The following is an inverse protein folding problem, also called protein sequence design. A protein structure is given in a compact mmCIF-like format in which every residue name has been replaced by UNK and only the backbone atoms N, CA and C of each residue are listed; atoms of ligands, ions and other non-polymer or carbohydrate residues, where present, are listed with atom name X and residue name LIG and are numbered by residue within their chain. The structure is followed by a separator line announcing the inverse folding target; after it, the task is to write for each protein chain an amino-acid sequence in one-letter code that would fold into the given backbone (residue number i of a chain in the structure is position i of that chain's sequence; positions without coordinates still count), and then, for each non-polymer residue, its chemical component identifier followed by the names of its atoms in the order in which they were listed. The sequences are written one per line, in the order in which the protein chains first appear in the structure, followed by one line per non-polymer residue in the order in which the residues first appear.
data_IF_913444091510
#
_entry.id   IF_913444091510
#
_cell.length_a   1.000
_cell.length_b   1.000
_cell.length_c   1.000
_cell.angle_alpha   90.00
_cell.angle_beta   90.00
_cell.angle_gamma   90.00
#
_symmetry.space_group_name_H-M   'P 1'
#
loop_
_entity.id
_entity.type
_entity.pdbx_description
1 polymer ?
#
# COMPACT_ATOMS: atom_id res chain seq x y z
N UNK A 1 -19.25 -15.38 23.74
CA UNK A 1 -19.58 -14.17 23.46
C UNK A 1 -18.66 -13.50 22.49
N UNK A 2 -17.55 -13.64 23.07
CA UNK A 2 -16.38 -12.49 22.78
C UNK A 2 -15.69 -13.01 20.95
N UNK A 3 -15.39 -13.88 20.91
CA UNK A 3 -15.65 -14.47 19.28
C UNK A 3 -16.47 -13.45 18.53
N UNK A 4 -17.79 -13.64 18.56
CA UNK A 4 -18.80 -13.03 17.73
C UNK A 4 -18.72 -11.56 17.55
N UNK A 5 -18.21 -11.06 18.66
CA UNK A 5 -17.74 -9.61 18.70
C UNK A 5 -16.65 -9.26 18.28
N UNK A 6 -15.36 -10.11 18.35
CA UNK A 6 -14.47 -9.94 17.32
C UNK A 6 -15.01 -9.97 15.96
N UNK A 7 -15.81 -10.89 15.27
CA UNK A 7 -15.93 -11.17 14.26
C UNK A 7 -16.67 -9.62 13.41
N UNK A 8 -17.61 -9.18 14.43
CA UNK A 8 -18.68 -8.55 13.65
C UNK A 8 -17.67 -7.25 13.73
N UNK A 9 -16.50 -6.72 14.59
CA UNK A 9 -15.78 -6.06 14.51
C UNK A 9 -15.24 -5.79 13.13
N UNK A 10 -14.62 -7.01 13.06
CA UNK A 10 -13.53 -7.67 11.72
C UNK A 10 -14.56 -7.32 10.71
N UNK A 11 -15.55 -7.92 10.67
CA UNK A 11 -16.29 -7.67 9.11
C UNK A 11 -17.11 -5.98 9.05
N UNK A 12 -17.12 -5.33 10.31
CA UNK A 12 -17.34 -3.80 10.03
C UNK A 12 -16.59 -3.41 9.69
N UNK A 13 -14.66 -3.53 10.12
CA UNK A 13 -13.64 -2.62 9.33
C UNK A 13 -13.37 -3.33 8.01
N UNK A 14 -13.38 -4.92 7.58
CA UNK A 14 -13.63 -4.99 6.21
C UNK A 14 -14.35 -4.05 5.29
N UNK A 15 -15.87 -4.13 5.50
CA UNK A 15 -16.99 -3.19 4.93
C UNK A 15 -16.60 -1.75 4.98
N UNK A 16 -16.22 -1.80 6.04
CA UNK A 16 -15.63 0.24 6.07
C UNK A 16 -14.30 0.24 5.10
N UNK A 17 -13.33 -0.89 4.90
CA UNK A 17 -12.23 -0.56 3.90
C UNK A 17 -12.93 -0.97 2.66
N UNK A 18 -13.86 -1.49 2.10
CA UNK A 18 -14.19 -1.93 0.60
C UNK A 18 -15.16 -0.45 0.81
N UNK A 19 -15.96 0.06 1.10
CA UNK A 19 -16.66 1.24 1.39
C UNK A 19 -15.35 2.76 0.69
N UNK A 20 -14.28 2.42 1.53
CA UNK A 20 -13.19 3.65 1.15
C UNK A 20 -12.51 2.99 -0.05
N UNK A 21 -12.51 1.82 -0.15
CA UNK A 21 -12.10 1.43 -1.95
C UNK A 21 -12.92 1.94 -3.24
N UNK A 22 -14.49 1.38 -2.64
CA UNK A 22 -15.25 1.97 -3.79
C UNK A 22 -15.13 3.75 -3.64
N UNK A 23 -15.24 3.73 -2.75
CA UNK A 23 -15.59 5.74 -2.74
C UNK A 23 -13.98 6.04 -2.99
N UNK A 24 -13.03 5.70 -3.68
CA UNK A 24 -11.44 6.02 -3.72
C UNK A 24 -11.33 7.51 -4.49
N UNK A 25 -12.44 7.86 -5.23
CA UNK A 25 -12.21 9.25 -6.11
C UNK A 25 -12.79 9.96 -5.36
N UNK A 26 -13.61 9.99 -4.49
CA UNK A 26 -13.78 11.06 -3.63
C UNK A 26 -13.22 11.65 -2.64
N UNK A 27 -12.68 10.45 -1.86
CA UNK A 27 -11.61 10.61 -1.36
C UNK A 27 -10.52 10.95 -1.40
N UNK A 28 -10.01 11.19 -3.29
CA UNK A 28 -8.79 11.66 -3.51
C UNK A 28 -8.56 12.93 -3.58
N UNK A 29 -10.09 13.46 -3.90
CA UNK A 29 -10.48 14.63 -3.69
C UNK A 29 -10.30 16.17 -2.69
N UNK A 30 -10.14 14.62 -1.61
CA UNK A 30 -10.34 15.69 -0.13
C UNK A 30 -9.19 15.00 0.41
N UNK A 31 -7.66 15.63 -0.03
CA UNK A 31 -6.58 15.25 0.54
C UNK A 31 -6.32 14.77 2.22
N UNK A 32 -6.75 16.07 3.14
CA UNK A 32 -6.97 16.26 4.34
C UNK A 32 -7.74 14.77 4.99
N UNK A 33 -9.09 14.51 4.41
CA UNK A 33 -9.70 13.53 4.95
C UNK A 33 -9.35 12.25 4.93
N UNK A 34 -8.47 11.83 3.57
CA UNK A 34 -7.85 10.22 2.98
C UNK A 34 -6.82 10.09 4.06
N UNK A 35 -6.11 11.55 4.22
CA UNK A 35 -5.12 11.38 5.11
C UNK A 35 -5.28 10.88 6.77
N UNK A 36 -6.52 11.30 7.36
CA UNK A 36 -6.83 11.21 8.58
C UNK A 36 -7.77 9.63 8.59
N UNK A 37 -8.35 9.68 7.92
CA UNK A 37 -8.90 8.49 7.62
C UNK A 37 -7.95 7.03 7.38
N UNK A 38 -7.47 7.57 6.75
CA UNK A 38 -6.13 6.35 6.05
C UNK A 38 -5.37 5.82 7.81
N UNK A 39 -4.83 7.11 8.69
CA UNK A 39 -4.24 6.96 9.40
C UNK A 39 -4.65 6.54 10.77
N UNK A 40 -5.96 6.79 11.11
CA UNK A 40 -7.31 6.15 11.78
C UNK A 40 -7.54 4.58 11.73
N UNK A 41 -7.50 4.02 10.11
CA UNK A 41 -7.79 2.80 9.93
C UNK A 41 -6.41 1.78 9.88
N UNK A 42 -5.44 3.01 9.66
CA UNK A 42 -4.20 1.73 10.63
C UNK A 42 -3.82 1.82 11.76
N UNK A 43 -4.55 2.44 12.36
CA UNK A 43 -4.21 2.42 13.66
C UNK A 43 -5.47 1.23 13.90
N UNK A 44 -6.46 1.23 13.53
CA UNK A 44 -7.30 0.32 13.99
C UNK A 44 -6.53 -1.18 13.31
N UNK A 45 -5.86 -1.61 12.38
CA UNK A 45 -5.18 -2.26 12.25
C UNK A 45 -4.13 -2.78 12.74
N UNK A 46 -3.43 -1.94 13.51
CA UNK A 46 -2.17 -2.34 14.02
C UNK A 46 -3.23 -2.70 15.48
N UNK A 47 -3.81 -1.83 16.20
CA UNK A 47 -4.15 -2.59 17.60
C UNK A 47 -5.49 -3.36 17.56
N UNK A 48 -6.26 -3.45 16.33
CA UNK A 48 -7.49 -4.73 16.63
C UNK A 48 -6.73 -5.55 15.80
N UNK A 49 -6.54 -5.48 14.69
CA UNK A 49 -6.31 -6.80 13.46
C UNK A 49 -4.79 -7.43 14.20
N UNK A 50 -3.88 -6.55 14.64
CA UNK A 50 -2.53 -6.95 14.90
C UNK A 50 -3.13 -7.25 16.56
N UNK A 51 -2.93 -6.84 17.80
CA UNK A 51 -2.82 -6.85 18.92
C UNK A 51 -4.08 -7.93 19.30
N UNK A 52 -5.47 -7.84 18.95
CA UNK A 52 -6.28 -8.62 19.56
C UNK A 52 -6.85 -9.31 18.96
N UNK A 53 -6.77 -9.54 17.75
CA UNK A 53 -7.53 -10.70 16.75
C UNK A 53 -5.99 -11.82 16.52
N UNK A 54 -5.19 -10.89 16.58
CA UNK A 54 -3.85 -11.89 16.26
C UNK A 54 -4.28 -12.34 14.62
N UNK A 55 -4.64 -12.18 13.72
CA UNK A 55 -5.57 -12.48 12.28
C UNK A 55 -4.51 -12.42 11.66
N UNK A 56 -2.87 -13.23 11.61
CA UNK A 56 -1.90 -12.72 10.76
C UNK A 56 -2.06 -14.21 9.58
N UNK A 57 -1.79 -13.28 8.34
CA UNK A 57 -1.71 -13.94 7.09
C UNK A 57 0.05 -14.01 7.27
N UNK A 58 0.32 -15.28 7.14
CA UNK A 58 1.70 -15.68 6.76
C UNK A 58 2.11 -16.37 5.85
N UNK A 59 3.33 -16.32 5.25
CA UNK A 59 3.45 -17.22 4.45
C UNK A 59 3.71 -18.98 4.01
N UNK A 60 3.23 -19.23 5.37
CA UNK A 60 3.37 -20.71 6.00
C UNK A 60 1.35 -20.67 5.14
N UNK A 61 0.94 -20.10 5.62
CA UNK A 61 -0.56 -20.36 5.47
C UNK A 61 -0.90 -20.65 3.72
N UNK A 62 -0.10 -19.81 3.19
CA UNK A 62 0.34 -19.59 1.78
C UNK A 62 0.68 -21.30 1.38
N UNK A 63 1.96 -21.58 1.97
CA UNK A 63 2.21 -22.97 1.68
C UNK A 63 1.70 -24.02 1.76
N UNK A 64 0.53 -23.92 3.14
CA UNK A 64 0.03 -25.00 3.29
C UNK A 64 -1.26 -24.84 2.26
N UNK A 65 -2.07 -23.81 1.62
CA UNK A 65 -2.66 -23.90 1.17
C UNK A 65 -2.28 -24.45 -0.61
N UNK A 66 -1.00 -23.99 -1.00
CA UNK A 66 -0.73 -24.43 -2.44
C UNK A 66 -0.34 -26.20 -1.87
N UNK A 67 -0.03 -26.81 -1.15
CA UNK A 67 0.66 -28.06 -0.56
C UNK A 67 -1.13 -28.90 -0.35
N UNK A 68 -2.08 -28.06 0.04
CA UNK A 68 -3.76 -28.63 0.25
C UNK A 68 -4.10 -28.87 -1.26
N UNK A 69 -3.67 -27.59 -2.10
CA UNK A 69 -3.78 -27.90 -3.24
C UNK A 69 -3.45 -29.44 -4.18
N UNK A 70 -2.40 -30.28 -3.96
CA UNK A 70 -1.66 -30.73 -4.35
C UNK A 70 -1.29 -31.92 -3.89
N UNK A 71 -2.22 -31.90 -2.28
CA UNK A 71 -1.70 -33.62 -2.05
C UNK A 71 -2.97 -34.10 -1.50
N UNK A 72 -3.86 -33.67 -0.74
CA UNK A 72 -5.84 -33.76 -0.78
C UNK A 72 -6.28 -32.67 0.09
N UNK A 73 -7.40 -32.29 -0.23
CA UNK A 73 -8.19 -31.49 0.38
C UNK A 73 -8.63 -31.55 1.77
N UNK A 74 -7.98 -31.53 3.20
CA UNK A 74 -8.78 -31.54 3.96
C UNK A 74 -9.58 -30.06 4.90
N UNK A 75 -10.78 -30.05 4.12
CA UNK A 75 -11.23 -28.77 5.08
C UNK A 75 -11.04 -28.21 6.76
N UNK A 76 -10.32 -29.50 7.51
CA UNK A 76 -9.93 -29.47 8.59
C UNK A 76 -9.25 -28.62 9.59
N UNK A 77 -8.59 -28.13 8.33
CA UNK A 77 -7.52 -26.92 8.96
C UNK A 77 -7.44 -25.92 8.78
N UNK A 78 -8.57 -25.67 8.22
CA UNK A 78 -8.88 -23.92 7.23
C UNK A 78 -10.55 -23.71 8.17
N UNK A 79 -11.16 -24.52 9.02
CA UNK A 79 -11.99 -24.54 9.97
C UNK A 79 -11.56 -24.26 11.53
N UNK A 80 -10.15 -24.02 11.90
CA UNK A 80 -9.61 -24.00 12.91
C UNK A 80 -9.82 -22.57 13.74
N UNK A 81 -9.66 -21.25 12.55
CA UNK A 81 -9.74 -19.94 13.17
C UNK A 81 -10.43 -19.18 12.09
N UNK A 82 -11.75 -19.25 12.10
CA UNK A 82 -12.84 -18.19 11.57
C UNK A 82 -12.50 -17.07 11.09
N UNK A 83 -11.60 -16.00 12.15
CA UNK A 83 -10.90 -14.94 12.03
C UNK A 83 -9.98 -14.66 10.59
N UNK A 84 -9.25 -16.19 10.72
CA UNK A 84 -7.93 -16.22 9.34
C UNK A 84 -8.78 -16.48 8.12
N UNK A 85 -10.00 -17.06 8.18
CA UNK A 85 -11.10 -17.21 7.05
C UNK A 85 -11.55 -16.40 6.56
N UNK A 86 -11.94 -15.68 7.10
CA UNK A 86 -12.83 -14.44 6.76
C UNK A 86 -11.78 -13.35 5.90
N UNK A 87 -10.49 -13.41 6.99
CA UNK A 87 -9.36 -12.27 5.95
C UNK A 87 -8.82 -13.12 4.55
N UNK A 88 -8.60 -14.18 4.95
CA UNK A 88 -8.58 -14.97 4.01
C UNK A 88 -8.99 -15.08 2.44
N UNK A 89 -10.58 -14.97 2.67
CA UNK A 89 -11.76 -14.89 1.55
C UNK A 89 -11.41 -13.51 1.22
N UNK A 90 -11.25 -12.31 1.97
CA UNK A 90 -11.29 -11.16 2.18
C UNK A 90 -10.28 -10.90 1.02
N UNK A 91 -8.83 -11.17 1.48
CA UNK A 91 -7.96 -10.80 0.59
C UNK A 91 -7.97 -11.62 -0.53
N UNK A 92 -8.66 -12.60 -0.66
CA UNK A 92 -8.39 -13.25 -2.46
C UNK A 92 -9.53 -12.83 -3.33
N UNK A 93 -10.90 -11.82 -2.26
CA UNK A 93 -11.44 -10.88 -3.06
C UNK A 93 -11.06 -9.74 -3.40
N UNK A 94 -10.76 -9.47 -2.88
CA UNK A 94 -9.56 -7.88 -2.99
C UNK A 94 -8.51 -7.94 -4.03
N UNK A 95 -7.70 -9.32 -3.89
CA UNK A 95 -6.65 -9.37 -5.07
C UNK A 95 -6.90 -9.02 -6.27
N UNK A 96 -8.23 -9.83 -6.60
CA UNK A 96 -8.69 -10.06 -7.83
C UNK A 96 -9.17 -8.84 -8.29
N UNK A 97 -9.79 -7.74 -7.23
CA UNK A 97 -10.10 -6.62 -8.15
C UNK A 97 -9.34 -6.02 -7.76
N UNK A 98 -8.67 -6.16 -6.82
CA UNK A 98 -7.54 -4.37 -6.30
C UNK A 98 -6.00 -4.79 -6.39
N UNK A 99 -5.77 -6.50 -6.37
CA UNK A 99 -4.50 -6.44 -5.63
C UNK A 99 -3.92 -6.63 -4.52
N UNK A 100 -2.68 -6.78 -4.95
CA UNK A 100 -1.88 -7.16 -3.45
C UNK A 100 -1.74 -5.81 -2.67
N UNK A 101 -1.98 -4.88 -3.09
CA UNK A 101 -1.64 -3.60 -2.67
C UNK A 101 -2.89 -3.24 -1.11
N UNK A 102 -3.56 -3.61 -1.89
CA UNK A 102 -4.76 -3.39 -0.17
C UNK A 102 -4.48 -4.47 0.98
N UNK A 103 -4.07 -5.26 1.02
CA UNK A 103 -3.68 -6.13 1.89
C UNK A 103 -2.27 -5.33 2.29
N UNK A 104 -1.58 -5.50 1.99
CA UNK A 104 0.06 -4.49 2.47
C UNK A 104 0.04 -3.40 2.92
N UNK A 105 -1.15 -2.40 2.20
CA UNK A 105 -1.01 -1.26 2.45
C UNK A 105 -2.02 -0.72 3.65
N UNK A 106 -3.02 -1.62 3.96
CA UNK A 106 -3.95 -1.51 5.08
C UNK A 106 -4.31 -2.54 6.05
N UNK A 107 -4.70 -3.62 5.25
CA UNK A 107 -5.13 -5.19 6.51
C UNK A 107 -3.88 -5.77 7.32
N UNK A 108 -2.66 -5.51 6.36
CA UNK A 108 -1.03 -5.86 7.47
C UNK A 108 -1.04 -4.98 8.16
N UNK A 109 -1.20 -5.61 9.70
CA UNK A 109 -0.58 -4.60 10.99
C UNK A 109 1.05 -4.38 10.96
N UNK A 110 2.05 -5.58 10.40
CA UNK A 110 3.50 -4.83 10.55
C UNK A 110 3.72 -4.02 9.44
N UNK A 111 2.94 -3.93 8.28
CA UNK A 111 3.25 -2.87 7.03
C UNK A 111 2.29 -1.41 7.81
N UNK A 112 1.39 -1.51 8.34
CA UNK A 112 0.75 -0.48 9.25
C UNK A 112 1.66 0.40 10.54
N UNK A 113 2.42 -0.16 10.91
CA UNK A 113 3.37 -0.04 11.80
C UNK A 113 5.08 0.88 11.32
N UNK A 114 5.36 -0.02 10.12
CA UNK A 114 6.18 0.39 9.36
C UNK A 114 5.89 1.74 8.46
N UNK A 115 4.52 1.91 7.89
CA UNK A 115 3.94 3.12 7.72
C UNK A 115 3.70 4.75 8.95
N UNK A 116 2.91 4.21 10.04
CA UNK A 116 3.04 4.65 10.56
C UNK A 116 4.74 5.22 11.44
N UNK A 117 5.47 4.66 11.65
CA UNK A 117 7.03 4.59 11.62
C UNK A 117 7.71 6.17 10.88
N UNK A 118 7.32 5.68 9.79
CA UNK A 118 7.67 6.19 8.31
C UNK A 118 6.74 7.77 8.69
N UNK A 119 5.69 8.05 9.12
CA UNK A 119 4.87 9.00 9.17
C UNK A 119 5.64 9.89 10.24
N UNK A 120 6.19 9.33 11.63
CA UNK A 120 6.53 9.48 12.78
C UNK A 120 7.55 9.99 12.14
N UNK A 121 9.00 9.22 11.39
CA UNK A 121 9.98 9.92 11.31
C UNK A 121 10.32 11.06 10.38
N UNK A 122 8.68 11.21 9.38
CA UNK A 122 8.81 12.14 8.31
C UNK A 122 8.63 13.49 9.67
N UNK A 123 8.08 13.44 10.31
CA UNK A 123 7.25 14.57 10.90
C UNK A 123 8.21 15.32 12.60
N UNK A 124 9.34 14.09 12.48
CA UNK A 124 10.81 14.53 13.38
C UNK A 124 11.46 14.84 12.41
N UNK A 125 11.66 15.16 11.27
CA UNK A 125 12.70 15.42 10.07
C UNK A 125 13.30 14.71 9.91
N UNK A 126 13.25 13.07 9.74
CA UNK A 126 14.07 12.76 9.00
C UNK A 126 14.43 12.32 7.74
N UNK A 127 15.81 12.59 7.11
CA UNK A 127 15.20 12.13 5.70
C UNK A 127 14.78 10.88 5.45
N UNK A 128 14.36 10.78 4.49
CA UNK A 128 13.71 9.42 4.19
C UNK A 128 14.90 8.93 2.56
N UNK A 129 15.41 7.78 2.67
CA UNK A 129 16.56 7.26 1.34
C UNK A 129 15.80 6.29 0.49
N UNK A 130 15.81 7.07 -0.32
CA UNK A 130 15.20 6.23 -1.48
C UNK A 130 16.52 5.69 -2.63
N UNK A 131 16.39 4.67 -3.02
CA UNK A 131 17.36 3.46 -4.23
C UNK A 131 16.94 4.42 -5.05
N UNK A 132 18.20 4.00 -6.34
CA UNK A 132 17.82 4.68 -7.63
C UNK A 132 17.05 3.45 -8.05
N UNK A 133 16.08 3.53 -9.06
CA UNK A 133 15.77 2.80 -9.62
C UNK A 133 15.59 1.35 -10.14
N UNK A 134 17.08 1.31 -10.92
CA UNK A 134 18.06 0.02 -11.32
C UNK A 134 17.85 -0.66 -10.24
N UNK A 135 18.26 -0.09 -8.76
CA UNK A 135 18.98 -0.92 -7.43
C UNK A 135 17.70 -1.81 -7.06
N UNK A 136 16.65 -0.68 -7.28
CA UNK A 136 15.49 -0.82 -6.07
C UNK A 136 14.50 -1.70 -7.27
N UNK A 137 14.60 -2.28 -8.23
CA UNK A 137 13.58 -3.51 -9.11
C UNK A 137 14.79 -4.61 -8.76
N UNK A 138 16.07 -4.68 -9.35
CA UNK A 138 16.72 -5.70 -8.28
C UNK A 138 16.43 -6.46 -7.07
N UNK A 139 16.37 -5.60 -6.05
CA UNK A 139 16.13 -5.47 -4.48
C UNK A 139 14.90 -5.97 -4.69
N UNK A 140 13.83 -6.01 -5.47
CA UNK A 140 12.45 -6.14 -5.54
C UNK A 140 12.60 -8.39 -5.84
N UNK A 141 13.56 -8.72 -6.50
CA UNK A 141 13.76 -10.56 -6.84
C UNK A 141 13.95 -10.81 -5.76
N UNK A 142 14.87 -10.19 -4.81
CA UNK A 142 14.91 -10.91 -3.35
C UNK A 142 14.32 -11.34 -2.23
N UNK A 143 12.87 -10.36 -2.50
CA UNK A 143 11.62 -11.72 -1.89
C UNK A 143 10.83 -12.67 -2.55
N UNK A 144 11.14 -12.56 -3.86
CA UNK A 144 10.58 -13.75 -5.35
C UNK A 144 11.91 -15.03 -4.60
N UNK A 145 13.36 -14.73 -4.40
CA UNK A 145 14.36 -15.53 -4.13
C UNK A 145 14.01 -16.53 -2.69
N UNK A 146 13.35 -15.38 -1.99
CA UNK A 146 12.76 -15.77 -0.32
C UNK A 146 11.67 -17.20 -0.73
N UNK A 147 11.12 -16.25 -1.32
CA UNK A 147 9.47 -17.06 -1.19
C UNK A 147 10.29 -18.22 -2.27
N UNK A 148 10.87 -18.66 -3.16
CA UNK A 148 11.31 -19.70 -4.15
C UNK A 148 12.03 -20.76 -2.96
N UNK A 149 13.02 -20.04 -2.36
CA UNK A 149 13.92 -20.97 -0.79
C UNK A 149 12.57 -21.75 -0.50
N UNK A 150 11.90 -21.05 0.00
CA UNK A 150 10.94 -21.13 1.26
C UNK A 150 9.90 -22.42 1.07
N UNK A 151 9.53 -21.97 -0.31
CA UNK A 151 8.63 -22.99 -1.29
C UNK A 151 9.39 -24.83 -1.56
N UNK A 152 10.68 -24.41 -1.89
CA UNK A 152 11.82 -25.42 -1.83
C UNK A 152 11.52 -26.18 -0.69
N UNK A 153 11.87 -25.97 0.54
CA UNK A 153 12.33 -26.47 1.61
C UNK A 153 10.62 -26.94 2.44
N UNK A 154 9.68 -26.64 1.90
CA UNK A 154 8.14 -26.61 2.24
C UNK A 154 7.98 -27.67 1.36
N UNK A 155 8.10 -28.41 0.22
CA UNK A 155 8.04 -29.59 -0.15
C UNK A 155 8.77 -30.93 0.23
N UNK A 156 10.43 -30.01 0.97
CA UNK A 156 11.04 -31.36 1.76
C UNK A 156 10.49 -32.01 3.23
N UNK A 157 9.53 -30.66 3.69
CA UNK A 157 9.48 -30.67 5.15
C UNK A 157 8.71 -29.54 5.33
N UNK A 158 7.24 -29.44 5.53
CA UNK A 158 6.40 -28.54 6.35
C UNK A 158 6.96 -27.48 7.73
N UNK A 159 7.51 -28.80 8.46
CA UNK A 159 7.97 -27.92 9.74
C UNK A 159 8.95 -27.38 9.57
N UNK A 160 9.79 -27.57 8.93
CA UNK A 160 11.09 -26.76 8.18
C UNK A 160 10.85 -25.65 7.58
N UNK A 161 9.99 -25.52 6.36
CA UNK A 161 9.63 -24.59 6.24
C UNK A 161 9.00 -23.34 7.14
N UNK A 162 8.28 -23.88 8.48
CA UNK A 162 7.43 -23.53 8.90
C UNK A 162 8.93 -22.52 9.75
N UNK A 163 9.65 -23.40 10.54
CA UNK A 163 11.15 -23.39 10.92
C UNK A 163 11.98 -21.82 10.53
N UNK A 164 11.65 -22.06 9.24
CA UNK A 164 12.34 -21.00 8.32
C UNK A 164 11.72 -20.10 7.98
N UNK A 165 10.53 -19.81 7.67
CA UNK A 165 9.64 -19.11 7.84
C UNK A 165 9.21 -18.42 9.20
N UNK A 166 9.80 -18.55 10.64
CA UNK A 166 9.78 -17.97 11.55
C UNK A 166 11.11 -16.49 11.76
N UNK A 167 11.97 -16.47 10.21
CA UNK A 167 12.13 -14.79 9.58
C UNK A 167 11.39 -14.06 9.71
N UNK A 168 10.03 -14.25 9.21
CA UNK A 168 8.98 -13.39 9.52
C UNK A 168 9.15 -12.53 10.72
N UNK A 169 9.03 -11.43 11.09
CA UNK A 169 9.22 -10.65 12.39
C UNK A 169 8.43 -10.91 12.74
N UNK A 170 7.15 -10.55 12.13
CA UNK A 170 6.00 -10.82 12.53
C UNK A 170 5.44 -11.40 13.87
N UNK A 171 5.53 -12.51 13.80
CA UNK A 171 5.66 -13.72 15.14
C UNK A 171 6.29 -12.59 16.39
N UNK A 172 7.84 -12.63 16.18
CA UNK A 172 8.50 -11.78 17.34
C UNK A 172 7.51 -10.41 17.48
N UNK A 173 7.22 -9.81 16.42
CA UNK A 173 6.54 -8.07 16.91
C UNK A 173 5.61 -8.30 17.38
N UNK A 174 4.50 -9.00 16.75
CA UNK A 174 3.24 -8.66 16.82
C UNK A 174 2.82 -9.75 17.66
N UNK A 175 3.23 -11.08 17.76
CA UNK A 175 2.34 -11.92 18.01
C UNK A 175 2.68 -12.65 19.59
N UNK A 176 4.09 -11.99 19.16
CA UNK A 176 4.41 -12.22 20.97
C UNK A 176 5.48 -11.45 21.53
N UNK A 177 4.36 -10.10 21.56
CA UNK A 177 5.02 -9.18 21.73
C UNK A 177 6.35 -8.99 22.53
N UNK A 178 7.11 -8.23 21.60
CA UNK A 178 9.05 -8.98 21.57
C UNK A 178 9.13 -10.03 22.81
N UNK A 179 8.23 -10.87 23.64
CA UNK A 179 9.00 -12.37 24.25
C UNK A 179 9.46 -13.38 23.70
N UNK A 180 10.86 -12.95 22.84
CA UNK A 180 11.46 -13.95 22.64
C UNK A 180 12.87 -13.87 22.08
N UNK A 181 14.20 -14.74 21.94
CA UNK A 181 15.53 -14.63 22.29
C UNK A 181 15.77 -13.66 21.85
N UNK A 182 16.59 -13.13 22.43
CA UNK A 182 17.41 -11.13 22.03
C UNK A 182 17.81 -11.44 20.60
N UNK A 183 18.24 -12.18 20.05
CA UNK A 183 18.73 -12.40 18.12
C UNK A 183 16.97 -12.02 17.70
N UNK A 184 16.51 -12.52 17.70
CA UNK A 184 15.01 -12.10 17.16
C UNK A 184 14.35 -10.84 16.97
N UNK A 185 14.38 -10.52 18.76
CA UNK A 185 13.81 -9.39 19.11
C UNK A 185 14.59 -7.81 18.45
N UNK A 186 15.91 -8.29 18.50
CA UNK A 186 17.35 -6.79 17.39
C UNK A 186 16.85 -7.14 15.99
N UNK A 187 16.60 -8.32 15.33
CA UNK A 187 16.36 -8.71 14.31
C UNK A 187 14.98 -7.29 13.19
N UNK A 188 14.08 -8.42 14.36
CA UNK A 188 12.87 -7.33 14.17
C UNK A 188 12.82 -5.52 14.22
N UNK A 189 13.16 -5.20 15.89
CA UNK A 189 13.58 -4.19 15.86
C UNK A 189 14.75 -3.08 14.82
N UNK A 190 15.72 -3.61 13.94
CA UNK A 190 16.50 -3.35 13.52
C UNK A 190 15.26 -3.46 12.03
N UNK A 191 14.81 -4.30 11.90
CA UNK A 191 13.83 -3.95 10.15
C UNK A 191 12.98 -3.05 10.55
N UNK A 192 12.63 -2.79 11.89
CA UNK A 192 11.42 -1.71 12.21
C UNK A 192 12.40 0.16 12.05
N UNK A 193 13.36 -0.31 12.32
CA UNK A 193 13.99 1.00 12.88
C UNK A 193 14.76 1.79 11.38
N UNK A 194 14.99 0.26 9.98
CA UNK A 194 15.46 0.52 8.93
C UNK A 194 14.03 1.23 8.33
N UNK A 195 12.66 0.93 8.35
CA UNK A 195 12.20 1.46 7.88
C UNK A 195 11.21 2.81 8.50
N UNK A 196 11.68 3.21 9.26
CA UNK A 196 11.78 4.91 9.36
C UNK A 196 12.67 5.68 8.55
N UNK A 197 13.77 5.02 7.78
CA UNK A 197 14.48 5.52 6.72
C UNK A 197 14.29 5.37 5.70
N UNK A 198 13.86 4.33 5.00
CA UNK A 198 12.83 3.94 4.20
C UNK A 198 11.61 3.08 4.36
N UNK A 199 10.72 3.83 3.72
CA UNK A 199 9.40 3.61 4.16
C UNK A 199 8.74 2.02 3.48
N UNK A 200 8.58 1.47 4.74
CA UNK A 200 8.42 -0.12 4.20
C UNK A 200 9.49 -0.85 3.84
N UNK A 201 10.94 -0.82 4.15
CA UNK A 201 11.45 -1.75 3.52
C UNK A 201 11.32 -3.12 3.33
N UNK A 202 11.02 -3.86 4.75
CA UNK A 202 10.71 -5.13 4.87
C UNK A 202 9.65 -5.50 3.73
N UNK A 203 8.33 -5.17 3.93
CA UNK A 203 7.25 -5.20 2.60
C UNK A 203 8.04 -5.46 1.08
N UNK A 204 8.60 -4.38 1.21
CA UNK A 204 9.38 -3.93 -0.23
C UNK A 204 10.45 -5.01 -0.76
N UNK A 205 11.27 -5.68 0.12
CA UNK A 205 12.40 -6.48 -0.43
C UNK A 205 12.70 -7.77 0.37
N UNK A 206 12.10 -8.19 1.55
CA UNK A 206 12.16 -9.32 2.46
C UNK A 206 10.89 -9.94 2.29
N UNK A 207 9.53 -9.13 2.30
CA UNK A 207 8.37 -10.10 2.69
C UNK A 207 8.30 -11.41 1.52
N UNK A 208 8.13 -12.57 2.16
CA UNK A 208 7.62 -13.83 1.41
C UNK A 208 5.99 -13.35 0.99
N UNK A 209 5.27 -13.07 1.93
CA UNK A 209 3.78 -13.41 1.81
C UNK A 209 3.46 -12.13 0.92
N UNK A 210 4.29 -11.02 0.34
CA UNK A 210 4.00 -9.81 -0.03
C UNK A 210 4.70 -10.67 -1.55
N UNK A 211 5.00 -11.20 -2.00
CA UNK A 211 5.81 -11.70 -2.84
C UNK A 211 4.76 -12.78 -3.39
N UNK A 212 4.16 -13.91 -2.63
CA UNK A 212 3.24 -14.80 -2.95
C UNK A 212 2.02 -14.68 -3.39
N UNK A 213 1.45 -13.22 -2.90
CA UNK A 213 0.38 -12.06 -3.05
C UNK A 213 0.36 -11.68 -4.41
N UNK A 214 1.57 -11.32 -4.93
CA UNK A 214 1.72 -10.51 -5.87
C UNK A 214 1.91 -11.56 -7.25
N UNK A 215 1.90 -12.53 -7.20
CA UNK A 215 1.69 -14.16 -8.57
C UNK A 215 0.31 -13.70 -8.61
N UNK A 216 -0.90 -14.11 -7.80
CA UNK A 216 -2.13 -14.08 -8.79
C UNK A 216 -2.61 -12.48 -8.90
N UNK A 217 -2.28 -11.69 -7.81
CA UNK A 217 -2.63 -10.03 -8.46
C UNK A 217 -2.08 -9.73 -9.63
N UNK A 218 -1.66 -10.72 -10.36
CA UNK A 218 -1.05 -10.71 -11.83
C UNK A 218 -2.78 -10.46 -12.97
N UNK A 219 -3.58 -11.25 -12.01
CA UNK A 219 -4.43 -11.53 -13.72
C UNK A 219 -5.88 -10.41 -12.90
N UNK A 220 -5.98 -9.16 -12.55
CA UNK A 220 -6.19 -8.53 -12.06
C UNK A 220 -7.35 -7.89 -13.21
N UNK A 221 -8.49 -8.21 -12.80
CA UNK A 221 -9.71 -7.65 -13.85
C UNK A 221 -10.12 -6.60 -14.21
N UNK A 222 -9.89 -5.27 -13.14
CA UNK A 222 -9.96 -3.94 -13.20
C UNK A 222 -8.81 -3.24 -12.91
N UNK A 223 -8.19 -2.88 -14.52
CA UNK A 223 -7.02 -1.83 -14.11
C UNK A 223 -7.17 -0.15 -14.25
N UNK A 224 -8.59 0.01 -14.96
CA UNK A 224 -9.29 1.77 -14.42
C UNK A 224 -8.87 1.86 -13.19
N UNK A 225 -9.10 1.53 -12.04
CA UNK A 225 -9.01 1.73 -10.88
C UNK A 225 -8.32 3.25 -10.49
N UNK A 226 -7.03 3.24 -10.56
CA UNK A 226 -5.96 3.95 -10.76
C UNK A 226 -5.99 5.16 -11.57
N UNK A 227 -6.30 5.70 -12.03
CA UNK A 227 -6.95 6.80 -13.11
C UNK A 227 -4.87 7.62 -13.46
N UNK A 228 -5.24 7.68 -14.83
CA UNK A 228 -3.86 8.32 -15.13
C UNK A 228 -4.23 9.25 -16.63
N UNK A 229 -3.49 9.76 -16.55
CA UNK A 229 -3.48 10.73 -17.73
C UNK A 229 -2.55 10.54 -19.25
N UNK A 230 -2.52 10.65 -20.02
CA UNK A 230 -1.73 10.53 -21.05
C UNK A 230 -0.63 10.87 -21.13
N UNK A 231 -0.16 12.09 -20.52
CA UNK A 231 1.00 12.97 -20.32
C UNK A 231 1.31 12.46 -18.68
N UNK A 232 1.27 11.49 -18.13
CA UNK A 232 2.06 10.74 -17.25
C UNK A 232 3.05 9.82 -17.60
N UNK A 233 4.23 10.04 -17.04
CA UNK A 233 5.66 9.38 -17.82
C UNK A 233 6.07 10.61 -18.27
N UNK A 234 5.46 11.01 -19.63
CA UNK A 234 6.14 11.75 -20.64
C UNK A 234 5.23 13.22 -20.92
N UNK A 235 5.48 14.26 -20.77
CA UNK A 235 6.87 14.60 -20.13
C UNK A 235 6.54 14.99 -18.01
N UNK A 236 5.39 14.45 -17.42
CA UNK A 236 5.41 14.24 -15.87
C UNK A 236 5.64 12.76 -15.31
N UNK A 237 6.51 13.54 -14.14
CA UNK A 237 7.02 12.59 -13.71
C UNK A 237 6.71 13.11 -12.13
N UNK A 238 5.51 13.92 -11.54
CA UNK A 238 5.24 14.25 -10.08
C UNK A 238 5.09 12.76 -9.66
N UNK A 239 4.33 12.04 -10.09
CA UNK A 239 3.43 10.62 -9.43
C UNK A 239 5.06 10.06 -8.76
N UNK A 240 5.59 10.00 -10.26
CA UNK A 240 6.41 8.69 -9.87
C UNK A 240 7.98 9.12 -8.36
N UNK A 241 8.13 10.55 -8.26
CA UNK A 241 9.05 10.92 -7.68
C UNK A 241 8.05 10.83 -6.43
N UNK A 242 7.05 11.38 -5.95
CA UNK A 242 6.31 10.98 -4.58
C UNK A 242 6.14 9.77 -4.35
N UNK A 243 6.13 8.80 -5.34
CA UNK A 243 5.61 7.15 -4.97
C UNK A 243 6.75 6.76 -3.43
N UNK A 244 6.92 6.65 -2.49
CA UNK A 244 7.73 6.49 -1.44
C UNK A 244 7.92 5.01 -1.65
N UNK A 245 6.88 4.17 -2.33
CA UNK A 245 7.38 2.43 -2.77
C UNK A 245 7.90 2.32 -3.82
N UNK A 246 7.93 3.28 -4.88
CA UNK A 246 8.52 3.13 -5.89
C UNK A 246 7.69 2.32 -7.05
N UNK A 247 6.46 2.21 -6.91
CA UNK A 247 6.13 1.33 -7.70
C UNK A 247 5.88 1.67 -8.87
N UNK A 248 5.99 2.85 -9.52
CA UNK A 248 5.58 3.71 -10.42
C UNK A 248 7.06 3.83 -11.34
N UNK A 249 6.84 3.16 -12.82
CA UNK A 249 8.51 3.33 -13.45
C UNK A 249 7.95 4.95 -13.99
N UNK A 250 9.58 5.08 -14.45
CA UNK A 250 9.66 6.47 -15.08
C UNK A 250 9.16 6.28 -16.59
N UNK A 251 8.65 5.49 -17.07
CA UNK A 251 7.82 5.64 -18.10
C UNK A 251 6.15 5.87 -18.27
N UNK A 252 5.78 5.77 -16.78
CA UNK A 252 4.30 6.27 -16.63
C UNK A 252 3.45 5.19 -15.78
N UNK A 253 4.31 3.94 -15.80
CA UNK A 253 3.46 2.78 -15.73
C UNK A 253 3.31 2.70 -14.31
N UNK A 254 2.17 2.28 -13.60
CA UNK A 254 2.33 1.74 -12.37
C UNK A 254 2.18 0.16 -12.69
N UNK A 255 3.25 -0.34 -11.69
CA UNK A 255 3.77 -1.87 -11.22
C UNK A 255 2.70 -2.32 -10.68
N UNK A 256 1.28 -2.55 -10.94
CA UNK A 256 0.04 -3.25 -9.46
C UNK A 256 0.92 -4.05 -8.70
N UNK A 257 1.87 -5.08 -8.55
CA UNK A 257 2.72 -5.70 -8.44
C UNK A 257 3.17 -5.39 -7.17
N UNK A 258 3.63 -4.36 -7.09
CA UNK A 258 4.57 -4.02 -6.40
C UNK A 258 3.68 -2.37 -5.38
N UNK A 259 2.69 -2.19 -6.26
CA UNK A 259 1.85 -1.35 -5.36
C UNK A 259 1.23 -1.41 -4.20
N UNK A 260 1.31 -0.37 -3.43
CA UNK A 260 0.26 -0.56 -1.79
C UNK A 260 -0.80 -0.17 -1.61
N UNK A 261 -1.45 0.43 -2.91
CA UNK A 261 -2.88 0.91 -2.71
C UNK A 261 -3.01 2.34 -1.61
N UNK A 262 -2.07 2.86 -1.71
CA UNK A 262 -2.14 4.04 -0.86
C UNK A 262 -2.10 5.32 -1.29
N UNK A 263 -2.77 5.55 -2.37
CA UNK A 263 -3.60 6.77 -3.18
C UNK A 263 -3.07 7.60 -3.24
N UNK A 264 -1.85 8.00 -2.76
CA UNK A 264 -1.11 9.30 -3.24
C UNK A 264 -1.02 9.63 -3.78
N UNK A 265 -0.61 9.02 -5.45
CA UNK A 265 -0.69 9.56 -7.03
C UNK A 265 -2.43 9.72 -7.08
N UNK A 266 -3.60 9.24 -6.73
CA UNK A 266 -4.66 9.56 -7.24
C UNK A 266 -5.08 11.25 -6.36
N UNK A 267 -4.41 11.17 -5.57
CA UNK A 267 -4.89 13.14 -4.55
C UNK A 267 -4.04 13.93 -5.35
N UNK A 268 -2.79 13.32 -6.04
CA UNK A 268 -1.96 14.18 -7.14
C UNK A 268 -2.80 14.33 -8.57
N UNK A 269 -3.48 13.28 -8.67
CA UNK A 269 -4.26 13.24 -10.53
C UNK A 269 -5.67 14.16 -10.25
N UNK A 270 -6.03 14.28 -9.10
CA UNK A 270 -6.88 15.49 -8.52
C UNK A 270 -6.90 17.33 -8.43
N UNK A 271 -5.17 16.75 -8.20
CA UNK A 271 -5.19 18.36 -7.56
C UNK A 271 -4.80 19.61 -8.88
N UNK A 272 -5.27 20.29 -9.21
CA UNK A 272 -5.20 21.16 -9.81
C UNK A 272 -4.05 22.13 -9.33
N UNK A 273 -3.60 22.28 -8.62
CA UNK A 273 -2.08 22.72 -7.72
C UNK A 273 -1.09 21.52 -8.20
N UNK A 274 -1.13 20.34 -8.37
CA UNK A 274 0.30 19.88 -8.08
C UNK A 274 0.47 18.43 -9.63
N UNK A 275 -0.92 18.21 -10.08
CA UNK A 275 -1.09 17.51 -11.31
C UNK A 275 -0.65 19.11 -12.09
N UNK A 276 0.61 18.87 -12.97
CA UNK A 276 1.17 19.26 -13.97
C UNK A 276 0.33 19.94 -14.71
N UNK A 277 -0.63 18.72 -15.63
CA UNK A 277 -0.95 18.94 -16.71
C UNK A 277 -2.21 19.75 -16.07
N UNK A 278 -2.60 19.79 -15.07
CA UNK A 278 -3.67 20.55 -14.61
C UNK A 278 -3.14 22.14 -14.23
N UNK A 279 -2.10 22.11 -13.72
CA UNK A 279 -1.09 23.40 -13.20
C UNK A 279 -1.18 24.26 -14.39
N UNK A 280 -0.85 23.25 -15.66
CA UNK A 280 -0.98 24.41 -16.92
C UNK A 280 -1.84 25.12 -17.62
N UNK A 281 -3.05 23.81 -17.42
CA UNK A 281 -4.22 24.47 -17.84
C UNK A 281 -4.75 25.68 -16.96
N UNK A 282 -4.60 25.38 -15.87
CA UNK A 282 -5.12 26.77 -14.59
C UNK A 282 -4.05 28.27 -15.18
N UNK A 283 -2.83 27.69 -15.24
CA UNK A 283 -2.05 28.91 -15.42
C UNK A 283 -2.05 29.73 -16.60
N UNK A 284 -2.87 28.91 -17.92
CA UNK A 284 -3.16 29.30 -19.25
C UNK A 284 -4.63 30.04 -18.79
N UNK A 285 -5.27 29.30 -18.41
CA UNK A 285 -6.89 29.97 -18.27
C UNK A 285 -6.52 31.46 -17.26
N UNK A 286 -5.96 31.37 -16.20
CA UNK A 286 -5.75 32.94 -15.57
C UNK A 286 -5.10 33.56 -16.54
N UNK A 287 -4.36 33.61 -17.21
CA UNK A 287 -3.26 34.36 -18.02
C UNK A 287 -4.68 34.46 -19.51
N UNK A 288 -5.03 34.24 -19.18
CA UNK A 288 -6.46 34.58 -20.67
C UNK A 288 -7.68 35.68 -20.17
N UNK A 289 -7.42 35.75 -18.84
CA UNK A 289 -8.45 36.17 -18.12
C UNK A 289 -7.89 37.82 -17.53
N UNK A 290 -6.53 37.66 -17.36
CA UNK A 290 -6.01 38.91 -17.61
C UNK A 290 -5.62 39.81 -18.89
N UNK A 291 -5.38 38.90 -19.29
CA UNK A 291 -5.21 39.62 -21.05
C UNK A 291 -6.46 40.10 -21.19
N UNK A 292 -7.54 39.18 -21.07
CA UNK A 292 -8.80 40.21 -21.36
C UNK A 292 -9.07 41.59 -20.38
N UNK A 293 -9.07 41.58 -19.27
CA UNK A 293 -9.17 42.22 -18.30
C UNK A 293 -8.36 43.69 -18.71
N UNK A 294 -6.94 43.84 -19.24
CA UNK A 294 -6.15 44.75 -19.22
C UNK A 294 -6.84 45.17 -20.59
N UNK A 295 -7.11 43.92 -21.73
CA UNK A 295 -8.07 44.81 -22.96
C UNK A 295 -9.00 45.47 -22.64
N UNK A 296 -10.05 45.08 -21.68
CA UNK A 296 -11.17 45.70 -21.19
C UNK A 296 -10.65 47.11 -20.81
N UNK A 297 -9.88 47.31 -19.88
CA UNK A 297 -9.25 48.54 -18.98
C UNK A 297 -8.49 49.09 -19.89
N UNK A 298 -7.71 48.91 -20.88
CA UNK A 298 -7.08 50.04 -22.23
C UNK A 298 -8.17 50.57 -22.79
N UNK A 299 -9.41 49.98 -23.18
CA UNK A 299 -11.02 50.47 -24.00
C UNK A 299 -11.71 51.22 -23.19
N UNK A 300 -11.18 51.09 -21.74
CA UNK A 300 -11.94 52.04 -21.23
C UNK A 300 -11.32 53.18 -20.89
N UNK A 301 -9.87 53.20 -20.82
CA UNK A 301 -9.09 54.29 -20.88
C UNK A 301 -8.98 54.97 -22.25
N UNK A 302 -9.24 54.78 -23.36
CA UNK A 302 -9.24 55.01 -24.53
C UNK A 302 -10.59 56.16 -24.61
N UNK A 303 -11.92 55.44 -24.56
CA UNK A 303 -13.27 55.87 -24.32
C UNK A 303 -12.95 57.52 -23.72
N UNK A 304 -11.95 57.62 -22.38
CA UNK A 304 -12.18 58.65 -21.58
C UNK A 304 -11.32 59.73 -22.20
N UNK A 305 -11.03 59.67 -23.42
CA UNK A 305 -9.40 60.43 -23.83
C UNK A 305 -10.13 61.20 -25.05
N UNK A 306 -11.30 60.42 -25.57
CA UNK A 306 -11.93 61.57 -26.85
C UNK A 306 -12.83 62.58 -26.28
N UNK A 307 -12.16 64.00 -26.56
CA UNK A 307 -13.52 65.44 -26.07
C UNK A 307 -14.65 64.94 -27.00
N UNK A 308 -15.71 65.64 -26.75
CA UNK A 308 -16.89 66.27 -27.13
C UNK A 308 -16.72 67.12 -27.77
#
# INVERSE_FOLDING_TARGET
MQRRFSIAILVTGLLVLTGILVFQDWFAQRPQLLYYVRRAFLLYTVFFIGWYALAQLSVVNVLTFMHAFMRDFHWENFLIDPMLFILWSFVALTLLLWGRGVYCGWLCPFGAIQELLGQAARRFGIRQFEFPNVVHERLWAVKYLILIMLFGLSLQSLIEAARFAEIEPFKTAVTLHFQRPWPFVLYAGALIAISAFNRKFFCKYLCALGAALSIPGRFRIFEWWLRRRKECGHPCQVCANQCEVQAIRPTGEINHNECHYCLDCQVVYYSDRKCTPLVERRVKREQRIERLQQQIEIRRAGNLDEPR
#
